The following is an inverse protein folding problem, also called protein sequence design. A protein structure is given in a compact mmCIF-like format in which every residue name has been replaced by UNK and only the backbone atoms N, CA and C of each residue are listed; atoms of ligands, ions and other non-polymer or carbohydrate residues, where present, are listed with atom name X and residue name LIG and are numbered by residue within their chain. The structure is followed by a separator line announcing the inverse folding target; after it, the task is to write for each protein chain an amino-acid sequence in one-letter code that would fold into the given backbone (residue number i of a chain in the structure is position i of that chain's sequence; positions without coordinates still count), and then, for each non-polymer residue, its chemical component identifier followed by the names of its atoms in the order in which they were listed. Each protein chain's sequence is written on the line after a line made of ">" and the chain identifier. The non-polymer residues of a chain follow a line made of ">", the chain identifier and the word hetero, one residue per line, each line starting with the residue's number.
data_IF_742735081130
#
_entry.id   IF_742735081130
#
_cell.length_a   1.000
_cell.length_b   1.000
_cell.length_c   1.000
_cell.angle_alpha   90.00
_cell.angle_beta   90.00
_cell.angle_gamma   90.00
#
_symmetry.space_group_name_H-M   'P 1'
#
loop_
_entity.id
_entity.type
_entity.pdbx_description
1 polymer ?
#
# COMPACT_ATOMS: atom_id res chain seq x y z
N UNK A 1 16.63 20.20 -0.79
CA UNK A 1 17.13 18.45 -1.19
C UNK A 1 16.18 17.96 -1.02
N UNK A 2 16.54 16.67 -2.49
CA UNK A 2 15.35 15.76 -2.52
C UNK A 2 15.11 15.02 -0.87
N UNK A 3 14.05 14.57 -0.67
CA UNK A 3 13.46 14.31 0.70
C UNK A 3 13.49 12.27 0.61
N UNK A 4 13.83 12.27 -0.80
CA UNK A 4 13.90 10.28 -1.02
C UNK A 4 14.86 10.33 -2.23
N UNK A 5 15.45 9.20 -2.78
CA UNK A 5 15.93 9.43 -3.54
C UNK A 5 16.10 7.79 -4.39
N UNK A 6 15.92 8.07 -5.81
CA UNK A 6 15.54 6.84 -6.48
C UNK A 6 17.18 5.93 -7.22
N UNK A 7 16.94 4.80 -7.51
CA UNK A 7 17.74 4.34 -8.49
C UNK A 7 16.97 3.15 -9.00
N UNK A 8 17.17 3.03 -10.34
CA UNK A 8 16.59 2.29 -10.77
C UNK A 8 17.53 1.47 -12.02
N UNK A 9 17.31 0.25 -12.14
CA UNK A 9 18.01 -1.13 -12.54
C UNK A 9 16.79 -1.87 -13.18
N UNK A 10 17.78 -2.40 -14.60
CA UNK A 10 17.14 -3.85 -15.76
C UNK A 10 17.67 -5.06 -14.66
N UNK A 11 16.75 -6.11 -15.32
CA UNK A 11 17.31 -7.05 -14.64
C UNK A 11 16.72 -7.90 -16.23
N UNK A 12 17.91 -9.33 -16.02
CA UNK A 12 17.84 -10.08 -17.31
C UNK A 12 18.11 -11.45 -16.83
N UNK A 13 17.54 -12.29 -16.87
CA UNK A 13 18.00 -13.78 -15.76
C UNK A 13 18.22 -13.55 -14.68
N UNK A 14 17.52 -12.99 -13.42
CA UNK A 14 17.77 -12.27 -12.30
C UNK A 14 18.94 -11.62 -11.94
N UNK A 15 19.82 -11.35 -12.97
CA UNK A 15 20.79 -10.20 -12.67
C UNK A 15 20.60 -8.76 -13.16
N UNK A 16 21.11 -7.79 -12.64
CA UNK A 16 21.16 -6.47 -12.49
C UNK A 16 22.25 -6.45 -13.50
N UNK A 17 21.47 -5.53 -14.93
CA UNK A 17 22.46 -5.89 -15.62
C UNK A 17 23.31 -4.46 -15.92
N UNK A 18 22.75 -3.48 -15.25
CA UNK A 18 23.18 -2.33 -15.00
C UNK A 18 23.50 -1.48 -13.92
N UNK A 19 23.89 -2.78 -13.01
CA UNK A 19 24.69 -2.40 -11.53
C UNK A 19 25.75 -1.85 -11.55
N UNK A 20 26.97 -2.28 -12.57
CA UNK A 20 28.13 -1.96 -12.56
C UNK A 20 28.64 -0.60 -13.61
N UNK A 21 27.26 0.40 -13.72
CA UNK A 21 27.31 1.10 -14.41
C UNK A 21 26.96 2.24 -13.56
N UNK A 22 26.24 2.04 -12.29
CA UNK A 22 25.71 3.11 -11.06
C UNK A 22 27.34 3.36 -10.36
N UNK A 23 27.27 4.99 -10.47
CA UNK A 23 28.07 5.67 -9.44
C UNK A 23 28.90 4.59 -8.19
N UNK A 24 29.71 4.69 -7.84
CA UNK A 24 30.38 4.27 -6.29
C UNK A 24 29.06 4.70 -5.14
N UNK A 25 28.54 6.11 -4.91
CA UNK A 25 27.60 6.65 -4.21
C UNK A 25 26.72 5.41 -4.06
N UNK A 26 25.53 5.19 -5.19
CA UNK A 26 24.94 4.24 -5.58
C UNK A 26 24.77 2.60 -5.20
N UNK A 27 25.97 2.59 -5.71
CA UNK A 27 26.59 1.28 -5.38
C UNK A 27 26.53 0.81 -3.58
N UNK A 28 26.90 1.90 -2.87
CA UNK A 28 27.26 2.61 -1.71
C UNK A 28 25.95 1.96 -1.17
N UNK A 29 24.91 2.84 -1.11
CA UNK A 29 23.65 2.76 -1.15
C UNK A 29 23.05 1.69 -0.96
N UNK A 30 22.41 1.24 -1.97
CA UNK A 30 21.91 -0.11 -2.53
C UNK A 30 23.08 -1.49 -1.53
N UNK A 31 24.12 -1.24 -0.90
CA UNK A 31 24.72 -2.13 -0.18
C UNK A 31 24.50 -1.93 1.01
N UNK A 32 23.95 -0.97 1.88
CA UNK A 32 24.25 -0.13 2.90
C UNK A 32 23.33 0.84 3.75
N UNK A 33 22.00 0.92 2.49
CA UNK A 33 21.07 1.99 3.24
C UNK A 33 19.95 0.97 3.39
N UNK A 34 18.90 2.02 4.24
CA UNK A 34 17.19 1.02 4.90
C UNK A 34 16.82 1.99 3.36
N UNK A 35 15.66 0.72 2.55
CA UNK A 35 15.39 0.76 1.25
C UNK A 35 14.30 0.06 1.04
N UNK A 36 12.85 0.66 0.26
CA UNK A 36 12.25 0.35 -0.25
C UNK A 36 12.14 -0.55 -1.94
N UNK A 37 11.75 -0.98 -2.22
CA UNK A 37 12.07 -1.46 -3.61
C UNK A 37 10.47 -2.08 -4.42
N UNK A 38 10.78 -1.79 -5.50
CA UNK A 38 9.70 -2.10 -6.58
C UNK A 38 9.83 -2.97 -7.43
N UNK A 39 9.79 -4.54 -7.96
CA UNK A 39 9.77 -4.95 -9.15
C UNK A 39 8.93 -4.82 -10.09
N UNK A 40 9.14 -4.77 -11.34
CA UNK A 40 8.31 -4.69 -12.29
C UNK A 40 8.44 -5.78 -13.49
N UNK A 41 7.23 -6.43 -13.66
CA UNK A 41 7.69 -7.31 -15.03
C UNK A 41 6.92 -6.29 -16.47
N UNK A 42 7.74 -6.21 -17.74
CA UNK A 42 6.77 -5.20 -18.19
C UNK A 42 5.68 -6.22 -19.01
N UNK A 43 6.14 -7.38 -19.45
CA UNK A 43 5.16 -8.30 -20.32
C UNK A 43 4.57 -9.12 -19.18
N UNK A 44 4.79 -9.33 -17.92
CA UNK A 44 3.63 -10.43 -17.29
C UNK A 44 2.98 -9.59 -16.57
N UNK A 45 3.04 -7.88 -16.03
CA UNK A 45 2.23 -6.78 -15.49
C UNK A 45 2.89 -7.12 -13.74
N UNK A 46 3.10 -8.11 -13.69
CA UNK A 46 3.33 -8.51 -12.03
C UNK A 46 4.11 -7.21 -11.68
N UNK A 47 4.07 -7.01 -10.71
CA UNK A 47 4.58 -6.36 -9.19
C UNK A 47 5.35 -7.01 -8.22
N UNK A 48 6.10 -6.94 -7.37
CA UNK A 48 7.00 -7.10 -5.94
C UNK A 48 6.96 -5.68 -5.60
N UNK A 49 6.66 -5.49 -4.21
CA UNK A 49 7.18 -4.41 -3.60
C UNK A 49 7.98 -5.28 -2.03
N UNK A 50 9.31 -4.76 -1.68
CA UNK A 50 9.46 -4.95 -0.39
C UNK A 50 10.64 -4.01 0.06
N UNK A 51 11.15 -4.36 1.24
CA UNK A 51 11.99 -3.70 1.66
C UNK A 51 13.49 -4.42 2.22
N UNK A 52 14.38 -3.43 2.26
CA UNK A 52 15.42 -4.00 3.07
C UNK A 52 16.64 -2.51 3.51
N UNK A 53 17.79 -3.81 4.21
CA UNK A 53 19.05 -2.88 4.63
C UNK A 53 20.09 -2.99 3.38
N UNK A 54 19.91 -3.87 2.47
CA UNK A 54 21.04 -3.88 1.78
C UNK A 54 20.29 -4.74 0.66
N UNK A 55 19.95 -3.67 -0.79
CA UNK A 55 19.62 -4.14 -1.65
C UNK A 55 20.21 -5.45 -2.61
N UNK A 56 21.54 -5.21 -2.50
CA UNK A 56 22.36 -6.17 -3.36
C UNK A 56 22.05 -7.23 -3.34
N UNK A 57 22.32 -7.77 -1.65
CA UNK A 57 22.15 -9.28 -0.96
C UNK A 57 20.78 -9.51 -1.13
N UNK A 58 19.73 -8.91 -0.90
CA UNK A 58 18.35 -9.00 -0.89
C UNK A 58 17.56 -9.27 -2.82
N UNK A 59 17.97 -9.04 -3.05
CA UNK A 59 18.49 -9.34 -4.56
C UNK A 59 18.80 -10.57 -5.16
N UNK A 60 19.99 -11.28 -4.75
CA UNK A 60 20.33 -12.29 -4.98
C UNK A 60 19.87 -13.37 -4.13
N UNK A 61 19.38 -13.24 -2.87
CA UNK A 61 18.12 -13.62 -2.34
C UNK A 61 16.99 -14.55 -3.06
N UNK A 62 16.14 -13.16 -3.50
CA UNK A 62 15.21 -13.55 -4.76
C UNK A 62 15.42 -14.55 -5.49
N UNK A 63 16.19 -14.50 -6.60
CA UNK A 63 16.86 -14.91 -7.40
C UNK A 63 17.97 -16.53 -6.87
N UNK A 64 17.73 -16.69 -5.60
CA UNK A 64 18.59 -17.97 -5.01
C UNK A 64 17.80 -19.47 -5.47
N UNK A 65 16.75 -19.28 -5.86
CA UNK A 65 15.39 -20.41 -6.25
C UNK A 65 14.64 -21.14 -5.27
N UNK A 66 14.74 -20.03 -4.23
CA UNK A 66 14.07 -19.93 -3.33
C UNK A 66 12.07 -19.79 -2.98
N UNK A 67 12.78 -18.56 -3.27
CA UNK A 67 11.29 -17.75 -3.69
C UNK A 67 11.04 -18.00 -5.14
N UNK A 68 9.87 -19.16 -5.24
CA UNK A 68 9.21 -19.29 -6.66
C UNK A 68 8.10 -18.51 -6.99
N UNK A 69 8.13 -17.54 -6.62
CA UNK A 69 7.36 -16.06 -7.15
C UNK A 69 8.00 -15.17 -7.57
N UNK A 70 9.15 -15.25 -7.45
CA UNK A 70 10.71 -14.67 -7.94
C UNK A 70 10.62 -15.24 -9.61
N UNK A 71 10.91 -16.96 -9.74
CA UNK A 71 11.12 -17.43 -10.75
C UNK A 71 9.62 -17.38 -12.04
N UNK A 72 8.82 -17.22 -11.40
CA UNK A 72 7.94 -17.39 -12.65
C UNK A 72 6.84 -15.42 -13.21
N UNK A 73 7.72 -14.77 -11.99
CA UNK A 73 7.45 -13.22 -12.47
C UNK A 73 8.29 -12.73 -13.77
N UNK A 74 8.93 -12.94 -14.18
CA UNK A 74 9.24 -12.47 -15.67
C UNK A 74 9.70 -10.73 -15.49
N UNK A 75 10.50 -10.32 -14.43
CA UNK A 75 10.81 -8.99 -13.38
C UNK A 75 11.99 -8.55 -14.89
N UNK A 76 11.64 -7.87 -15.48
CA UNK A 76 13.12 -6.87 -16.05
C UNK A 76 13.31 -5.42 -15.55
N UNK A 77 12.68 -4.97 -14.51
CA UNK A 77 12.66 -3.83 -14.13
C UNK A 77 12.80 -3.33 -12.44
N UNK A 78 13.51 -2.84 -12.10
CA UNK A 78 13.60 -2.63 -10.49
C UNK A 78 13.70 -0.92 -10.04
N UNK A 79 13.12 -0.58 -8.98
CA UNK A 79 13.27 0.86 -8.88
C UNK A 79 13.19 0.69 -6.96
N UNK A 80 14.55 1.19 -6.68
CA UNK A 80 15.23 1.35 -5.28
C UNK A 80 15.28 2.66 -4.81
N UNK A 81 14.31 2.91 -3.87
CA UNK A 81 14.28 4.03 -2.88
C UNK A 81 14.90 4.26 -1.89
N UNK A 82 15.06 5.06 -1.27
CA UNK A 82 16.04 5.82 -0.43
C UNK A 82 15.65 6.90 0.39
N UNK A 83 15.13 6.97 1.46
CA UNK A 83 15.25 8.55 2.24
C UNK A 83 15.73 8.29 3.77
N UNK A 84 16.17 9.59 4.15
CA UNK A 84 16.70 9.62 5.58
C UNK A 84 15.77 9.35 6.64
N UNK A 85 14.57 9.00 6.37
CA UNK A 85 13.15 9.31 7.18
C UNK A 85 13.03 7.95 7.72
N UNK A 86 13.67 6.94 6.50
CA UNK A 86 13.55 4.97 6.68
C UNK A 86 14.19 4.75 8.10
N UNK A 87 12.91 4.69 8.85
CA UNK A 87 13.36 3.19 10.17
C UNK A 87 12.20 1.97 9.70
N UNK A 88 12.19 1.06 10.74
CA UNK A 88 12.14 0.10 10.75
C UNK A 88 10.10 0.42 10.84
N UNK A 89 10.05 0.93 11.28
CA UNK A 89 8.36 2.12 11.24
C UNK A 89 8.24 1.89 10.20
N UNK A 90 8.30 2.94 9.62
CA UNK A 90 8.54 4.27 8.30
C UNK A 90 8.47 2.76 7.39
N UNK A 91 9.26 1.97 7.28
CA UNK A 91 9.53 0.92 6.10
C UNK A 91 8.31 0.01 6.28
N UNK A 92 8.19 -0.28 7.32
CA UNK A 92 6.57 -0.92 7.28
C UNK A 92 5.55 -0.50 6.59
N UNK A 93 5.31 0.92 7.14
CA UNK A 93 4.11 1.36 6.78
C UNK A 93 4.35 2.17 5.11
N UNK A 94 5.26 2.21 4.54
CA UNK A 94 5.58 2.44 3.33
C UNK A 94 5.48 1.03 2.19
N UNK A 95 6.01 0.34 2.40
CA UNK A 95 5.65 -1.06 2.05
C UNK A 95 4.05 -1.59 2.04
N UNK A 96 3.72 -1.62 3.20
CA UNK A 96 2.20 -1.82 2.97
C UNK A 96 1.01 -0.55 2.22
N UNK A 97 1.69 0.80 1.95
CA UNK A 97 0.85 1.71 1.39
C UNK A 97 0.69 1.35 -0.02
N UNK A 98 2.28 1.17 -0.40
CA UNK A 98 2.55 1.11 -1.71
C UNK A 98 1.86 -0.24 -2.22
N UNK A 99 1.88 -1.54 -1.56
CA UNK A 99 1.56 -2.73 -1.89
C UNK A 99 -0.02 -3.18 -1.88
N UNK A 100 -0.73 -1.66 -1.02
CA UNK A 100 -2.50 -1.39 -1.09
C UNK A 100 -2.42 -0.37 -2.62
N UNK A 101 -1.77 0.61 -2.98
CA UNK A 101 -1.94 1.04 -4.21
C UNK A 101 -2.24 0.37 -4.93
N UNK A 102 -0.85 -0.29 -5.46
CA UNK A 102 -0.31 -1.03 -6.83
C UNK A 102 -1.92 -1.98 -6.36
N UNK A 103 -1.84 -2.93 -5.66
CA UNK A 103 -3.25 -3.83 -5.51
C UNK A 103 -4.46 -3.47 -6.02
N UNK A 104 -5.05 -1.63 -6.10
CA UNK A 104 -5.94 -1.01 -6.01
C UNK A 104 -5.82 -0.57 -7.57
N UNK A 105 -4.44 -0.17 -8.43
CA UNK A 105 -4.54 0.42 -9.46
C UNK A 105 -5.25 -0.97 -10.11
N UNK A 106 -3.96 -1.88 -9.96
CA UNK A 106 -3.85 -3.14 -11.07
C UNK A 106 -5.65 -3.94 -10.76
N UNK A 107 -7.01 -3.87 -9.71
CA UNK A 107 -7.79 -4.44 -9.71
C UNK A 107 -8.81 -3.85 -10.92
N UNK A 108 -8.31 -2.57 -11.00
CA UNK A 108 -9.28 -1.82 -12.15
C UNK A 108 -9.00 -2.06 -13.25
N UNK A 109 -7.65 -2.43 -14.04
CA UNK A 109 -7.24 -3.30 -15.00
C UNK A 109 -8.30 -4.62 -15.50
N UNK A 110 -8.25 -5.30 -14.06
CA UNK A 110 -8.65 -7.12 -14.16
C UNK A 110 -10.40 -7.12 -14.46
N UNK A 111 -10.64 -5.68 -13.99
CA UNK A 111 -12.33 -5.41 -14.20
C UNK A 111 -12.55 -5.34 -15.68
N UNK A 112 -11.97 -4.55 -16.31
CA UNK A 112 -11.77 -4.23 -17.53
C UNK A 112 -11.50 -5.32 -18.87
N UNK A 113 -11.05 -6.67 -18.15
CA UNK A 113 -10.38 -7.40 -18.84
C UNK A 113 -11.15 -9.17 -18.34
N UNK A 114 -12.40 -9.81 -19.22
CA UNK A 114 -12.34 -11.27 -19.11
C UNK A 114 -11.39 -12.13 -19.78
N UNK A 115 -10.49 -12.12 -18.63
CA UNK A 115 -9.25 -13.12 -19.11
C UNK A 115 -9.32 -14.08 -17.93
N UNK A 116 -8.74 -15.25 -17.73
CA UNK A 116 -8.83 -16.28 -16.69
C UNK A 116 -7.62 -16.91 -16.33
N UNK A 117 -6.83 -16.27 -17.00
CA UNK A 117 -5.23 -16.84 -16.65
C UNK A 117 -4.50 -15.49 -15.20
N UNK A 118 -5.94 -15.02 -14.52
CA UNK A 118 -5.04 -13.86 -13.38
C UNK A 118 -4.27 -14.39 -12.44
N UNK A 119 -3.00 -15.09 -12.34
CA UNK A 119 -2.14 -14.96 -11.11
C UNK A 119 -1.41 -13.49 -10.81
N UNK A 120 -2.12 -13.58 -9.20
CA UNK A 120 -1.90 -12.44 -8.32
C UNK A 120 -0.79 -11.14 -8.93
N UNK A 121 -1.72 -9.98 -9.58
CA UNK A 121 -0.73 -9.01 -10.61
C UNK A 121 0.42 -8.54 -9.44
N UNK A 122 -0.17 -8.01 -8.01
CA UNK A 122 1.10 -7.57 -6.60
C UNK A 122 1.24 -9.30 -6.29
N UNK A 123 2.58 -10.01 -6.84
CA UNK A 123 2.80 -10.78 -5.52
C UNK A 123 2.72 -10.93 -4.16
N UNK A 124 2.91 -10.26 -3.96
CA UNK A 124 2.98 -9.97 -2.19
C UNK A 124 1.83 -8.94 -1.14
N UNK A 125 1.49 -9.42 -0.52
CA UNK A 125 0.59 -9.09 0.19
C UNK A 125 0.70 -8.45 1.67
N UNK A 126 -0.03 -7.16 2.06
CA UNK A 126 0.23 -6.91 3.55
C UNK A 126 -0.31 -8.16 4.20
N UNK A 127 0.57 -8.47 5.37
CA UNK A 127 0.38 -9.66 6.33
C UNK A 127 -0.89 -9.38 6.93
N UNK A 128 -1.88 -8.54 6.77
CA UNK A 128 -2.38 -7.87 8.09
C UNK A 128 -1.55 -7.56 8.96
N UNK A 129 -1.05 -6.85 8.96
CA UNK A 129 -0.07 -6.06 9.51
C UNK A 129 -0.55 -4.34 9.84
N UNK A 130 -1.52 -4.72 10.70
CA UNK A 130 -1.83 -3.11 11.96
C UNK A 130 -0.63 -2.20 11.52
N UNK A 131 0.28 -1.23 10.69
CA UNK A 131 1.16 -0.19 10.81
C UNK A 131 0.48 0.64 11.87
N UNK A 132 1.45 0.13 13.22
CA UNK A 132 1.26 1.42 14.18
C UNK A 132 1.51 2.85 13.76
N UNK A 133 0.44 3.98 14.67
CA UNK A 133 0.94 5.54 13.78
C UNK A 133 1.99 5.51 14.60
N UNK A 134 2.76 6.40 13.84
CA UNK A 134 4.45 6.95 14.10
C UNK A 134 4.18 8.90 14.11
N UNK A 135 5.05 9.30 14.76
CA UNK A 135 5.07 10.88 15.00
C UNK A 135 6.37 11.17 12.96
N UNK A 136 5.20 11.90 12.37
CA UNK A 136 5.82 12.33 10.69
C UNK A 136 4.93 11.49 9.96
N UNK A 137 4.30 10.46 9.99
CA UNK A 137 3.37 9.71 8.91
C UNK A 137 2.66 10.65 8.03
N UNK A 138 2.22 11.49 8.64
CA UNK A 138 1.53 12.31 7.12
C UNK A 138 2.46 13.24 6.51
N UNK A 139 3.82 13.12 7.15
CA UNK A 139 5.19 13.53 6.76
C UNK A 139 5.68 12.99 5.31
N UNK A 140 6.08 11.36 5.57
CA UNK A 140 6.23 10.49 4.65
C UNK A 140 5.39 9.92 3.84
N UNK A 141 3.51 10.59 3.66
CA UNK A 141 2.90 10.01 3.27
C UNK A 141 3.21 11.34 1.96
N UNK A 142 3.42 12.46 2.30
CA UNK A 142 3.31 13.64 1.66
C UNK A 142 4.73 14.00 0.62
N UNK A 143 5.62 13.33 2.05
CA UNK A 143 7.00 14.22 0.95
C UNK A 143 7.53 12.41 0.74
N UNK A 144 7.46 11.41 0.79
CA UNK A 144 7.52 10.02 0.01
C UNK A 144 6.84 9.32 -0.75
N UNK A 145 5.54 8.92 -0.12
CA UNK A 145 4.62 7.76 -0.78
C UNK A 145 4.27 8.47 -1.56
N UNK A 146 3.29 9.55 -1.57
CA UNK A 146 2.61 10.31 -3.07
C UNK A 146 3.78 10.90 -3.86
N UNK A 147 4.99 11.12 -3.54
CA UNK A 147 5.99 11.72 -5.04
C UNK A 147 5.97 10.36 -5.58
N UNK A 148 6.61 9.64 -4.44
CA UNK A 148 6.92 8.11 -5.34
C UNK A 148 6.25 7.41 -6.60
N UNK A 149 5.00 8.04 -6.20
CA UNK A 149 3.43 7.13 -7.18
C UNK A 149 3.16 8.38 -7.94
N UNK A 150 3.43 9.74 -7.89
CA UNK A 150 2.98 10.53 -9.09
C UNK A 150 4.26 11.16 -9.96
N UNK A 151 5.26 10.76 -9.24
CA UNK A 151 6.51 11.43 -9.62
C UNK A 151 7.33 10.13 -10.77
N UNK A 152 7.49 9.26 -9.74
CA UNK A 152 7.98 8.08 -10.50
C UNK A 152 7.76 7.08 -11.27
N UNK A 153 6.32 6.40 -10.94
CA UNK A 153 5.53 5.05 -10.76
C UNK A 153 4.49 5.40 -11.82
N UNK A 154 3.87 6.69 -11.67
CA UNK A 154 3.16 7.44 -12.56
C UNK A 154 3.65 7.79 -14.20
N UNK A 155 4.76 8.63 -13.84
CA UNK A 155 5.79 9.00 -15.15
C UNK A 155 6.02 7.90 -15.78
N UNK A 156 6.70 6.90 -15.37
CA UNK A 156 6.91 5.46 -16.28
C UNK A 156 5.89 4.84 -16.76
N UNK A 157 4.68 5.23 -16.29
CA UNK A 157 3.53 4.13 -16.80
C UNK A 157 3.43 2.74 -16.21
N UNK A 158 4.00 2.54 -15.01
CA UNK A 158 3.93 1.49 -13.90
C UNK A 158 2.44 1.52 -13.19
N UNK A 159 1.85 2.60 -13.29
CA UNK A 159 0.68 2.47 -12.73
C UNK A 159 -0.08 3.64 -13.56
N UNK A 160 -1.93 3.77 -13.60
CA UNK A 160 -2.46 4.18 -14.31
C UNK A 160 -2.85 5.00 -14.13
N UNK A 161 -3.16 5.52 -12.70
CA UNK A 161 -4.06 6.49 -12.15
C UNK A 161 -2.80 7.40 -11.98
N UNK A 162 -2.95 8.65 -11.82
CA UNK A 162 -1.67 9.43 -11.55
C UNK A 162 -1.27 9.92 -10.00
N UNK A 163 -3.09 9.87 -9.02
CA UNK A 163 -3.06 10.23 -7.62
C UNK A 163 -3.94 8.95 -7.58
N UNK A 164 -3.08 8.87 -5.98
CA UNK A 164 -3.96 8.07 -5.38
C UNK A 164 -5.82 8.35 -4.81
N UNK A 165 -5.86 9.63 -5.25
CA UNK A 165 -7.57 9.73 -4.82
C UNK A 165 -8.37 9.39 -6.14
N UNK A 166 -7.61 9.48 -7.43
CA UNK A 166 -8.49 8.61 -8.67
C UNK A 166 -8.45 6.87 -8.36
N UNK A 167 -7.37 6.54 -7.31
CA UNK A 167 -7.44 5.42 -7.09
C UNK A 167 -9.32 5.31 -5.83
N UNK A 168 -9.08 6.17 -4.97
CA UNK A 168 -10.35 6.91 -4.14
C UNK A 168 -11.46 6.87 -4.80
N UNK A 169 -11.80 7.27 -5.98
CA UNK A 169 -12.73 7.60 -6.85
C UNK A 169 -13.53 6.63 -7.71
N UNK A 170 -11.81 5.87 -8.11
CA UNK A 170 -12.61 4.65 -9.23
C UNK A 170 -13.39 3.28 -7.84
N UNK A 171 -12.28 3.03 -7.27
CA UNK A 171 -12.55 1.93 -6.94
C UNK A 171 -12.63 1.70 -5.20
N UNK A 172 -12.14 2.74 -4.17
CA UNK A 172 -12.28 2.72 -2.88
C UNK A 172 -13.70 2.74 -2.07
N UNK A 173 -14.51 2.80 -2.62
CA UNK A 173 -16.01 2.56 -1.65
C UNK A 173 -16.28 1.54 -1.40
N UNK A 174 -15.75 0.19 -1.79
CA UNK A 174 -16.22 -1.00 -1.39
C UNK A 174 -15.64 -1.46 -0.31
N UNK A 175 -14.19 -1.97 -0.64
CA UNK A 175 -13.09 -2.65 0.42
C UNK A 175 -11.93 -2.06 0.32
N UNK A 176 -11.54 -1.88 1.55
CA UNK A 176 -10.16 -1.27 2.31
C UNK A 176 -9.20 -0.16 2.64
N UNK A 177 -9.14 0.25 3.50
CA UNK A 177 -9.32 0.90 4.67
C UNK A 177 -8.61 2.35 4.66
N UNK A 178 -8.34 3.15 3.53
CA UNK A 178 -8.13 4.85 4.34
C UNK A 178 -9.11 6.06 3.96
N UNK A 179 -10.52 6.00 4.65
CA UNK A 179 -11.00 6.75 4.51
C UNK A 179 -10.79 7.43 6.10
N UNK A 180 -10.09 8.62 6.11
CA UNK A 180 -9.18 9.03 7.09
C UNK A 180 -10.91 9.43 7.75
N UNK A 181 -11.15 9.03 9.01
CA UNK A 181 -12.05 9.89 9.67
C UNK A 181 -12.71 11.48 9.70
N UNK A 182 -13.25 12.18 9.93
CA UNK A 182 -13.17 13.62 10.04
C UNK A 182 -12.47 13.48 11.57
N UNK A 183 -12.61 14.78 12.10
CA UNK A 183 -12.32 15.00 13.40
C UNK A 183 -13.78 14.87 13.91
N UNK A 184 -14.24 14.83 13.81
CA UNK A 184 -15.91 15.12 14.54
C UNK A 184 -15.94 13.07 14.47
N UNK A 185 -15.72 12.69 13.30
CA UNK A 185 -16.14 10.74 13.44
C UNK A 185 -15.32 10.68 14.64
N UNK A 186 -13.98 10.85 14.57
CA UNK A 186 -12.75 10.22 15.00
C UNK A 186 -13.42 10.84 16.64
N UNK A 187 -13.60 12.13 16.99
CA UNK A 187 -14.34 12.11 18.42
C UNK A 187 -15.49 11.76 18.67
N UNK A 188 -16.47 11.30 17.92
CA UNK A 188 -17.53 10.62 17.99
C UNK A 188 -17.12 8.69 18.32
N UNK A 189 -15.93 8.37 17.96
CA UNK A 189 -15.76 6.74 18.19
C UNK A 189 -15.13 6.91 19.47
N UNK A 190 -13.86 7.76 19.48
CA UNK A 190 -13.67 8.23 21.08
C UNK A 190 -14.86 8.04 22.09
N UNK A 191 -15.60 8.84 22.13
CA UNK A 191 -16.52 9.03 23.01
C UNK A 191 -17.69 7.78 23.07
N UNK A 192 -17.74 7.25 22.35
CA UNK A 192 -18.45 5.73 22.16
C UNK A 192 -17.77 4.75 22.87
N UNK A 193 -16.56 4.36 22.44
CA UNK A 193 -15.51 3.54 23.13
C UNK A 193 -15.27 3.85 24.10
N UNK A 194 -15.05 4.85 24.81
CA UNK A 194 -15.14 5.47 26.22
C UNK A 194 -16.56 5.18 27.53
N UNK A 195 -17.48 5.37 26.58
CA UNK A 195 -19.07 5.00 26.96
C UNK A 195 -20.01 3.86 26.63
N UNK A 196 -19.04 2.27 27.11
CA UNK A 196 -19.86 1.66 26.26
C UNK A 196 -21.12 1.51 27.03
N UNK A 197 -21.69 2.05 27.92
CA UNK A 197 -23.04 1.90 29.08
C UNK A 197 -23.99 2.46 27.69
N UNK A 198 -23.79 3.42 27.23
CA UNK A 198 -24.78 4.43 26.51
C UNK A 198 -25.12 3.78 25.31
N UNK A 199 -26.48 4.09 24.71
CA UNK A 199 -26.59 4.00 23.51
C UNK A 199 -26.63 5.23 22.74
N UNK A 200 -26.19 5.14 21.18
CA UNK A 200 -25.99 5.86 20.56
C UNK A 200 -27.01 5.94 19.24
N UNK A 201 -27.60 6.82 18.18
CA UNK A 201 -28.00 6.82 17.43
C UNK A 201 -27.59 7.76 16.36
N UNK A 202 -26.43 7.40 15.53
CA UNK A 202 -25.51 8.15 14.81
C UNK A 202 -26.32 8.60 13.15
N UNK A 203 -27.05 9.81 13.09
CA UNK A 203 -28.06 9.82 11.82
C UNK A 203 -26.56 10.79 10.95
N UNK A 204 -26.60 10.43 9.45
CA UNK A 204 -26.19 11.10 8.59
C UNK A 204 -26.78 11.15 7.08
N UNK A 205 -26.73 11.92 6.04
CA UNK A 205 -27.09 11.77 5.17
C UNK A 205 -26.16 10.91 3.88
N UNK A 206 -27.08 10.63 2.86
CA UNK A 206 -26.19 9.63 1.67
C UNK A 206 -25.14 10.02 1.68
N UNK A 207 -24.00 9.10 1.36
CA UNK A 207 -22.03 9.43 1.32
C UNK A 207 -21.78 10.00 2.21
N UNK A 208 -22.26 10.21 3.26
CA UNK A 208 -21.18 11.25 4.47
C UNK A 208 -20.41 10.18 5.58
N UNK A 209 -20.73 8.91 4.91
CA UNK A 209 -19.46 7.86 5.30
C UNK A 209 -19.83 7.00 6.65
N UNK A 210 -21.20 7.15 7.15
CA UNK A 210 -21.90 6.33 7.66
C UNK A 210 -20.97 4.56 8.12
N UNK A 211 -20.67 3.82 6.52
CA UNK A 211 -19.86 2.72 6.81
C UNK A 211 -18.74 2.97 7.24
N UNK A 212 -17.65 3.59 6.82
CA UNK A 212 -16.46 4.17 7.30
C UNK A 212 -16.48 4.26 8.61
N UNK A 213 -17.44 5.33 9.36
CA UNK A 213 -17.51 5.31 10.88
C UNK A 213 -17.85 4.21 11.34
N UNK A 214 -18.57 3.30 10.81
CA UNK A 214 -19.19 2.03 11.70
C UNK A 214 -18.40 0.92 11.39
N UNK A 215 -17.43 1.08 10.51
CA UNK A 215 -15.55 -0.46 9.83
C UNK A 215 -14.78 0.49 11.30
N UNK A 216 -14.57 1.61 11.96
CA UNK A 216 -13.17 2.48 12.35
C UNK A 216 -13.97 2.24 13.82
N UNK A 217 -15.40 2.26 14.11
CA UNK A 217 -15.75 2.03 15.74
C UNK A 217 -15.77 0.31 15.88
N UNK A 218 -15.89 -0.24 14.58
CA UNK A 218 -15.01 -1.68 15.24
C UNK A 218 -13.92 -2.22 15.61
N UNK A 219 -13.20 -1.27 14.35
CA UNK A 219 -11.80 -1.69 14.65
C UNK A 219 -11.09 -1.39 16.40
N UNK A 220 -11.42 -0.04 16.83
CA UNK A 220 -11.29 0.54 17.78
C UNK A 220 -11.73 0.19 19.00
N UNK A 221 -12.85 -0.65 18.99
CA UNK A 221 -13.44 -1.18 19.87
C UNK A 221 -12.62 -2.69 20.27
N UNK A 222 -12.30 -3.55 18.89
CA UNK A 222 -11.82 -4.79 19.01
C UNK A 222 -10.52 -4.41 19.51
N UNK A 223 -9.57 -3.40 19.67
CA UNK A 223 -8.47 -2.99 20.36
C UNK A 223 -8.12 -2.58 22.03
N UNK A 224 -9.70 -1.84 21.92
CA UNK A 224 -9.41 -1.32 23.66
C UNK A 224 -10.25 -2.44 23.97
N UNK A 225 -11.13 -3.30 23.93
CA UNK A 225 -11.38 -4.41 24.31
C UNK A 225 -11.64 -6.02 23.73
N UNK A 226 -10.48 -6.31 24.07
CA UNK A 226 -9.65 -7.69 23.12
C UNK A 226 -11.14 -8.53 23.88
N UNK A 227 -12.10 -8.40 24.42
CA UNK A 227 -12.91 -9.61 24.89
C UNK A 227 -14.37 -9.66 25.32
N UNK A 228 -14.58 -8.26 23.50
CA UNK A 228 -15.93 -7.85 23.30
C UNK A 228 -16.55 -8.62 22.26
N UNK A 229 -17.33 -8.83 22.04
CA UNK A 229 -18.77 -9.88 20.97
C UNK A 229 -19.08 -8.82 20.37
N UNK A 230 -18.67 -8.51 19.28
CA UNK A 230 -19.27 -7.06 18.73
C UNK A 230 -20.00 -8.01 17.37
N UNK A 231 -21.34 -7.67 17.43
CA UNK A 231 -22.50 -7.84 16.66
C UNK A 231 -22.74 -6.84 15.23
N UNK A 232 -22.30 -6.90 14.11
CA UNK A 232 -22.79 -5.75 13.07
C UNK A 232 -24.00 -6.61 12.09
N UNK A 233 -25.06 -5.17 11.81
CA UNK A 233 -25.63 -5.57 11.43
C UNK A 233 -25.89 -4.93 10.24
N UNK A 234 -26.36 -5.01 8.68
CA UNK A 234 -26.31 -4.39 7.86
C UNK A 234 -27.91 -4.51 6.52
N UNK A 235 -28.63 -3.54 6.82
CA UNK A 235 -29.57 -3.54 6.38
C UNK A 235 -29.89 -2.88 4.91
N UNK A 236 -30.25 -3.28 3.99
CA UNK A 236 -29.72 -2.39 2.91
C UNK A 236 -31.03 -1.84 2.37
N UNK A 237 -31.70 -0.95 2.52
CA UNK A 237 -33.35 -0.70 2.56
C UNK A 237 -33.26 0.71 1.51
N UNK A 238 -33.34 0.29 -0.01
CA UNK A 238 -33.47 1.02 -0.75
C UNK A 238 -32.99 1.11 -1.91
N UNK A 239 -33.81 0.22 -2.66
CA UNK A 239 -34.18 0.30 -4.30
C UNK A 239 -35.84 -0.06 -4.59
N UNK A 240 -36.27 0.61 -4.56
CA UNK A 240 -38.16 0.06 -5.05
C UNK A 240 -37.70 0.60 -6.65
N UNK A 241 -37.42 -0.78 -7.02
CA UNK A 241 -37.63 -0.12 -8.78
C UNK A 241 -39.16 0.43 -8.66
N UNK A 242 -38.65 1.65 -9.45
CA UNK A 242 -40.20 1.90 -10.28
C UNK A 242 -39.75 2.53 -11.28
#
# INVERSE_FOLDING_TARGET
>A
MSKYNVIELKIRDGQLIDFEQKSEAEKNALRNQNAIYVYRGTKSQKIYVGQTKNFEKRHKQHYSGVEEKFLNADFDEVIVGFSREFNRSVLDDVESKLITYFSADKQHKLKTMVDFNHSDVVLNRTRGNNVNDYIGREKVSSEIILPLWENIFYEKGWVENKTIDELRTKELVKYSPVKVLTDEQAKLIDEIVHNPQKNYVINGDAGTGKTVLLTHLVASMLIERKSAKIGVEYSRTGRKQV
#
